data_IF_219515506820
#
_entry.id   IF_219515506820
#
_cell.length_a   1.000
_cell.length_b   1.000
_cell.length_c   1.000
_cell.angle_alpha   90.00
_cell.angle_beta   90.00
_cell.angle_gamma   90.00
#
_symmetry.space_group_name_H-M   'P 1'
#
loop_
_entity.id
_entity.type
_entity.pdbx_description
1 polymer ?
#
# COMPACT_ATOMS: atom_id res chain seq x y z
N UNK A 1 6.11 -62.06 21.84
CA UNK A 1 5.34 -61.92 20.78
C UNK A 1 4.82 -60.95 20.39
N UNK A 2 4.74 -60.32 19.05
CA UNK A 2 4.08 -59.15 18.35
C UNK A 2 2.53 -59.19 18.88
N UNK A 3 1.72 -57.94 19.52
CA UNK A 3 0.54 -58.09 19.32
C UNK A 3 0.11 -58.10 17.80
N UNK A 4 -1.13 -59.01 17.48
CA UNK A 4 -1.50 -58.90 16.15
C UNK A 4 -3.07 -59.02 16.14
N UNK A 5 -3.48 -58.45 15.32
CA UNK A 5 -4.92 -57.95 15.19
C UNK A 5 -5.43 -58.67 14.10
N UNK A 6 -6.83 -59.44 14.03
CA UNK A 6 -7.36 -59.87 13.31
C UNK A 6 -8.37 -59.30 12.58
N UNK A 7 -8.19 -59.19 11.27
CA UNK A 7 -8.89 -58.86 10.13
C UNK A 7 -9.95 -59.52 9.12
N UNK A 8 -10.87 -58.92 8.73
CA UNK A 8 -11.72 -59.96 7.72
C UNK A 8 -11.16 -59.52 6.54
N UNK A 9 -10.76 -60.36 6.15
CA UNK A 9 -10.26 -61.19 4.60
C UNK A 9 -10.65 -60.15 3.32
N UNK A 10 -12.23 -60.05 3.36
CA UNK A 10 -12.15 -58.89 2.73
C UNK A 10 -11.95 -57.24 2.51
N UNK A 11 -11.59 -56.85 3.95
CA UNK A 11 -11.06 -55.88 4.41
C UNK A 11 -9.46 -55.51 3.59
N UNK A 12 -9.04 -56.43 4.15
CA UNK A 12 -7.48 -56.88 3.85
C UNK A 12 -7.35 -57.29 2.18
N UNK A 13 -8.54 -57.24 1.80
CA UNK A 13 -8.16 -57.42 -0.14
C UNK A 13 -8.56 -56.51 -0.66
N UNK A 14 -9.86 -55.42 -0.34
CA UNK A 14 -9.66 -54.06 -0.31
C UNK A 14 -8.58 -53.46 -0.37
N UNK A 15 -7.73 -53.14 1.08
CA UNK A 15 -6.46 -52.84 1.34
C UNK A 15 -5.87 -52.76 0.12
N UNK A 16 -5.15 -54.30 0.30
CA UNK A 16 -4.33 -54.76 -1.09
C UNK A 16 -4.18 -54.49 -2.12
N UNK A 17 -5.14 -55.13 -2.89
CA UNK A 17 -5.54 -55.09 -4.48
C UNK A 17 -6.56 -54.81 -4.58
N UNK A 18 -7.53 -53.57 -3.83
CA UNK A 18 -8.20 -52.60 -4.46
C UNK A 18 -10.05 -53.27 -4.66
N UNK A 19 -9.89 -54.32 -4.23
CA UNK A 19 -11.40 -54.77 -4.40
C UNK A 19 -12.51 -54.43 -3.04
N UNK A 20 -13.48 -53.96 -3.75
CA UNK A 20 -14.49 -52.98 -2.82
C UNK A 20 -14.11 -52.20 -1.92
N UNK A 21 -13.11 -50.91 -2.66
CA UNK A 21 -12.36 -49.98 -1.81
C UNK A 21 -13.11 -49.25 -0.82
N UNK A 22 -14.71 -48.65 -1.76
CA UNK A 22 -15.57 -47.75 -0.92
C UNK A 22 -16.41 -48.66 0.23
N UNK A 23 -16.81 -49.76 -0.31
CA UNK A 23 -17.72 -50.64 0.75
C UNK A 23 -17.17 -51.02 1.96
N UNK A 24 -15.56 -51.22 2.07
CA UNK A 24 -14.60 -51.62 3.01
C UNK A 24 -13.85 -50.42 3.33
N UNK A 25 -14.22 -49.21 3.02
CA UNK A 25 -13.28 -48.46 3.56
C UNK A 25 -12.76 -47.84 4.93
N UNK A 26 -14.00 -47.73 5.80
CA UNK A 26 -13.90 -48.21 7.67
C UNK A 26 -13.21 -49.29 8.05
N UNK A 27 -12.75 -50.02 7.24
CA UNK A 27 -12.42 -51.32 7.94
C UNK A 27 -10.89 -51.03 7.23
N UNK A 28 -10.53 -50.42 6.02
CA UNK A 28 -9.33 -50.35 5.67
C UNK A 28 -8.75 -48.95 7.05
N UNK A 29 -9.47 -48.09 7.08
CA UNK A 29 -8.97 -47.05 8.05
C UNK A 29 -8.32 -47.68 9.29
N UNK A 30 -9.77 -48.26 9.83
CA UNK A 30 -9.33 -49.20 10.79
C UNK A 30 -7.85 -50.48 11.00
N UNK A 31 -7.89 -50.95 9.78
CA UNK A 31 -6.33 -51.39 10.02
C UNK A 31 -5.17 -51.09 9.44
N UNK A 32 -5.01 -49.71 8.83
CA UNK A 32 -4.17 -48.97 8.93
C UNK A 32 -4.03 -47.99 10.24
N UNK A 33 -4.91 -47.72 10.83
CA UNK A 33 -4.42 -46.88 11.83
C UNK A 33 -3.99 -47.99 13.36
N UNK A 34 -4.44 -49.36 13.11
CA UNK A 34 -4.12 -50.44 14.06
C UNK A 34 -2.55 -50.72 13.52
N UNK A 35 -2.13 -50.71 12.49
CA UNK A 35 -0.93 -51.14 12.21
C UNK A 35 0.15 -50.23 12.58
N UNK A 36 -0.82 -48.75 12.01
CA UNK A 36 0.68 -47.52 12.12
C UNK A 36 0.19 -47.34 14.15
N UNK A 37 -0.23 -47.67 15.27
CA UNK A 37 -0.64 -47.88 16.32
C UNK A 37 -0.68 -46.08 16.64
N UNK A 38 -2.06 -45.25 15.75
CA UNK A 38 -2.09 -44.01 15.66
C UNK A 38 -3.23 -43.66 14.75
N UNK A 39 -4.24 -42.68 15.34
CA UNK A 39 -5.06 -42.47 14.74
C UNK A 39 -4.83 -41.18 13.45
N UNK A 40 -4.93 -42.01 12.38
CA UNK A 40 -4.61 -41.67 11.18
C UNK A 40 -5.93 -40.20 10.61
N UNK A 41 -5.08 -39.12 10.36
CA UNK A 41 -6.06 -38.45 9.64
C UNK A 41 -6.76 -38.48 8.25
N UNK A 42 -7.65 -37.67 8.07
CA UNK A 42 -7.55 -37.91 6.27
C UNK A 42 -6.62 -37.51 5.52
N UNK A 43 -5.88 -36.58 5.96
CA UNK A 43 -4.98 -36.01 4.80
C UNK A 43 -3.98 -37.02 4.62
N UNK A 44 -3.29 -37.88 6.00
CA UNK A 44 -2.13 -38.41 6.20
C UNK A 44 -2.75 -40.17 5.72
N UNK A 45 -3.72 -40.46 5.52
CA UNK A 45 -4.50 -41.55 5.63
C UNK A 45 -3.69 -42.32 4.22
N UNK A 46 -3.65 -41.73 2.55
CA UNK A 46 -2.77 -42.23 1.46
C UNK A 46 -1.63 -42.71 1.82
N UNK A 47 -1.07 -41.24 2.52
CA UNK A 47 0.75 -42.00 2.92
C UNK A 47 0.75 -43.16 4.67
N UNK A 48 0.33 -43.44 5.10
CA UNK A 48 0.06 -44.44 6.46
C UNK A 48 -0.41 -45.44 5.55
N UNK A 49 -1.48 -46.01 4.31
CA UNK A 49 -1.73 -47.10 3.69
C UNK A 49 -1.01 -47.21 2.73
N UNK A 50 0.16 -45.94 2.51
CA UNK A 50 1.18 -46.86 1.55
C UNK A 50 1.97 -47.35 2.25
N UNK A 51 2.75 -47.16 3.40
CA UNK A 51 3.53 -47.36 4.27
C UNK A 51 3.15 -49.20 4.57
N UNK A 52 2.22 -49.17 5.50
CA UNK A 52 1.41 -50.35 6.22
C UNK A 52 1.35 -51.25 4.99
N UNK A 53 1.17 -51.10 3.48
CA UNK A 53 1.39 -51.97 2.38
C UNK A 53 2.81 -52.67 1.96
N UNK A 54 3.99 -51.55 1.86
CA UNK A 54 4.72 -51.65 2.05
C UNK A 54 5.60 -52.90 2.89
N UNK A 55 5.33 -52.54 3.63
CA UNK A 55 5.64 -53.74 5.59
C UNK A 55 5.20 -55.18 5.05
N UNK A 56 3.60 -54.86 4.61
CA UNK A 56 3.08 -56.38 4.38
C UNK A 56 3.41 -57.23 3.39
N UNK A 57 4.34 -56.12 2.01
CA UNK A 57 4.96 -56.68 0.84
C UNK A 57 6.42 -57.13 1.53
N UNK A 58 6.74 -56.43 2.65
CA UNK A 58 8.00 -57.13 2.85
C UNK A 58 8.26 -58.07 3.54
N UNK A 59 7.25 -58.15 4.40
CA UNK A 59 7.20 -59.61 5.20
C UNK A 59 6.69 -61.08 4.64
N UNK A 60 5.63 -60.62 3.34
CA UNK A 60 4.99 -61.48 2.59
C UNK A 60 4.90 -61.06 1.11
N UNK A 61 6.08 -61.46 0.33
CA UNK A 61 6.19 -61.21 -1.01
C UNK A 61 5.27 -61.95 -2.05
N UNK A 62 5.16 -63.00 -1.91
CA UNK A 62 3.96 -63.91 -2.12
C UNK A 62 2.69 -63.22 -2.41
N UNK A 63 2.30 -62.56 -1.59
CA UNK A 63 1.05 -61.70 -1.40
C UNK A 63 0.85 -60.92 -2.67
N UNK A 64 1.94 -60.47 -3.37
CA UNK A 64 2.59 -59.37 -4.59
C UNK A 64 2.12 -60.18 -5.59
N UNK A 65 2.08 -61.21 -5.92
CA UNK A 65 1.95 -61.81 -7.01
C UNK A 65 0.75 -63.04 -6.68
N UNK A 66 0.38 -62.72 -5.88
CA UNK A 66 -1.42 -63.02 -5.81
C UNK A 66 -2.12 -62.41 -6.54
N UNK A 67 -3.40 -62.66 -6.81
CA UNK A 67 -4.42 -62.36 -7.47
C UNK A 67 -5.59 -62.25 -5.95
N UNK A 68 -6.47 -61.35 -6.23
CA UNK A 68 -7.74 -61.04 -5.13
C UNK A 68 -8.04 -62.07 -5.16
N UNK A 69 -8.40 -63.38 -5.95
CA UNK A 69 -9.49 -64.42 -5.49
C UNK A 69 -8.32 -65.62 -4.86
N UNK A 70 -6.96 -65.70 -5.46
CA UNK A 70 -6.02 -66.61 -4.71
C UNK A 70 -6.35 -66.01 -3.31
N UNK A 71 -5.88 -64.51 -3.07
CA UNK A 71 -5.74 -64.51 -1.33
C UNK A 71 -7.04 -64.88 -0.56
N UNK A 72 -8.38 -64.68 -1.29
CA UNK A 72 -9.68 -65.45 -0.67
C UNK A 72 -9.53 -66.64 -0.20
N UNK A 73 -8.44 -67.42 -1.22
CA UNK A 73 -8.51 -68.84 -1.03
C UNK A 73 -7.85 -69.45 0.52
N UNK A 74 -6.89 -68.40 0.99
CA UNK A 74 -5.94 -68.17 1.80
C UNK A 74 -6.52 -67.86 3.12
N UNK A 75 -7.87 -67.87 3.55
CA UNK A 75 -8.44 -68.13 4.77
C UNK A 75 -10.14 -67.16 4.83
N UNK A 76 -10.47 -66.75 6.10
CA UNK A 76 -11.94 -66.00 6.27
C UNK A 76 -11.24 -64.11 6.87
N UNK A 77 -10.36 -64.70 7.46
CA UNK A 77 -9.36 -63.74 8.02
C UNK A 77 -7.80 -63.73 8.08
N UNK A 78 -7.23 -62.78 8.46
CA UNK A 78 -5.72 -62.32 8.20
C UNK A 78 -5.69 -61.85 9.80
N UNK A 79 -4.60 -62.20 10.26
CA UNK A 79 -3.42 -61.53 11.28
C UNK A 79 -2.68 -60.24 10.60
N UNK A 80 -2.54 -59.76 10.97
CA UNK A 80 -1.63 -58.14 10.63
C UNK A 80 -0.98 -57.92 12.10
N UNK A 81 0.74 -57.65 12.10
CA UNK A 81 1.37 -57.20 13.33
C UNK A 81 0.95 -55.71 12.67
N UNK A 82 1.84 -55.06 14.31
CA UNK A 82 1.76 -53.59 14.09
C UNK A 82 2.91 -53.37 13.32
N UNK A 83 3.80 -52.15 12.84
CA UNK A 83 4.96 -51.45 11.88
C UNK A 83 5.57 -51.40 13.72
N UNK A 84 6.99 -52.07 12.92
CA UNK A 84 8.10 -51.82 14.75
C UNK A 84 8.13 -50.41 14.51
N UNK A 85 8.58 -50.33 16.06
CA UNK A 85 8.84 -49.37 16.71
C UNK A 85 9.72 -48.45 16.23
N UNK A 86 10.61 -48.53 15.27
CA UNK A 86 11.54 -47.74 15.01
C UNK A 86 10.94 -47.35 13.82
N UNK A 87 10.25 -48.21 12.71
CA UNK A 87 10.22 -47.45 11.62
C UNK A 87 8.70 -46.01 12.02
N UNK A 88 7.83 -46.85 13.36
CA UNK A 88 6.90 -45.81 13.67
C UNK A 88 7.56 -44.95 14.15
N UNK A 89 8.94 -44.67 14.56
CA UNK A 89 9.26 -44.00 15.49
C UNK A 89 9.62 -42.39 14.29
N UNK A 90 10.25 -43.05 13.10
CA UNK A 90 11.19 -42.49 12.02
C UNK A 90 9.72 -41.89 11.49
N UNK A 91 8.37 -42.18 10.84
CA UNK A 91 7.43 -41.49 10.53
C UNK A 91 6.88 -40.37 11.19
N UNK A 92 6.72 -40.90 13.00
CA UNK A 92 6.20 -39.74 13.71
C UNK A 92 7.22 -38.70 13.50
N UNK A 93 8.47 -38.71 13.29
CA UNK A 93 9.07 -37.52 13.38
C UNK A 93 9.15 -37.08 11.77
N UNK A 94 8.89 -37.65 11.13
CA UNK A 94 8.39 -37.01 9.65
C UNK A 94 6.75 -36.16 9.60
N UNK A 95 6.21 -36.96 10.09
CA UNK A 95 4.07 -35.82 10.37
C UNK A 95 4.76 -34.94 11.64
N UNK A 96 5.16 -35.28 12.17
CA UNK A 96 5.84 -33.95 13.39
C UNK A 96 6.23 -32.90 12.31
N UNK A 97 7.66 -32.71 11.41
CA UNK A 97 7.49 -31.94 10.72
C UNK A 97 6.79 -31.29 9.39
N UNK A 98 5.73 -32.38 9.10
CA UNK A 98 4.87 -32.20 8.31
C UNK A 98 3.85 -30.83 9.13
N UNK A 99 3.55 -31.19 10.30
CA UNK A 99 2.57 -30.65 11.13
C UNK A 99 3.10 -28.91 11.26
N UNK A 100 4.67 -29.10 11.40
CA UNK A 100 5.57 -27.92 11.76
C UNK A 100 4.86 -26.96 10.69
N UNK A 101 5.36 -27.55 9.29
CA UNK A 101 5.53 -27.00 7.76
C UNK A 101 4.40 -26.37 7.72
N UNK A 102 3.15 -27.12 7.96
CA UNK A 102 1.81 -26.84 7.90
C UNK A 102 1.30 -25.73 8.15
N UNK A 103 2.03 -25.65 9.49
CA UNK A 103 2.28 -24.06 10.81
C UNK A 103 2.41 -23.03 10.57
N UNK A 104 3.56 -23.09 9.64
CA UNK A 104 4.66 -22.01 9.30
C UNK A 104 4.45 -21.48 8.23
N UNK A 105 3.95 -22.21 7.19
CA UNK A 105 3.07 -21.85 5.76
C UNK A 105 1.97 -21.05 6.28
N UNK A 106 0.89 -21.12 7.12
CA UNK A 106 0.23 -20.72 7.21
C UNK A 106 0.15 -19.41 8.04
N UNK A 107 1.16 -19.24 8.60
CA UNK A 107 1.55 -17.84 8.89
C UNK A 107 2.46 -16.70 8.21
N UNK A 108 2.94 -17.79 7.39
CA UNK A 108 3.80 -16.65 6.61
C UNK A 108 2.58 -16.70 5.34
N UNK A 109 1.44 -17.18 5.17
CA UNK A 109 0.24 -16.76 3.98
C UNK A 109 -0.48 -15.46 4.97
N UNK A 110 -0.31 -15.76 6.19
CA UNK A 110 -1.12 -14.48 7.00
C UNK A 110 -0.38 -13.67 6.85
N UNK A 111 1.04 -13.46 7.46
CA UNK A 111 1.94 -12.72 7.31
C UNK A 111 1.96 -11.98 5.45
N UNK A 112 2.00 -12.56 4.67
CA UNK A 112 2.53 -12.07 3.69
C UNK A 112 0.81 -11.24 2.81
N UNK A 113 -0.33 -11.65 3.53
CA UNK A 113 -1.35 -10.85 3.09
C UNK A 113 -1.01 -9.66 3.72
N UNK A 114 -1.02 -9.86 5.04
CA UNK A 114 -0.99 -8.61 5.53
C UNK A 114 0.24 -7.41 4.92
N UNK A 115 1.39 -7.98 4.97
CA UNK A 115 2.23 -7.22 3.51
C UNK A 115 2.24 -6.71 2.43
N UNK A 116 1.20 -6.91 2.11
CA UNK A 116 0.39 -6.75 0.62
C UNK A 116 -0.58 -5.91 1.39
N UNK A 117 -1.66 -6.03 2.06
CA UNK A 117 -2.01 -4.67 2.40
C UNK A 117 -1.35 -2.89 3.03
N UNK A 118 -0.66 -3.51 3.37
CA UNK A 118 0.44 -2.29 3.97
C UNK A 118 1.11 -1.73 3.30
N UNK A 119 1.40 -2.45 1.88
CA UNK A 119 2.19 -1.94 0.67
C UNK A 119 1.25 -1.47 -0.04
N UNK A 120 0.00 -1.50 -0.29
CA UNK A 120 -1.07 -1.41 -1.26
C UNK A 120 -1.10 -0.09 -0.44
N UNK A 121 -1.86 0.40 0.75
CA UNK A 121 -2.06 1.90 1.62
C UNK A 121 -0.55 2.38 1.52
N UNK A 122 0.58 2.17 1.92
CA UNK A 122 1.45 2.98 1.58
C UNK A 122 2.16 3.61 -0.31
N UNK A 123 1.54 2.83 -0.95
CA UNK A 123 1.41 3.26 -2.28
C UNK A 123 0.64 4.49 -2.59
N UNK A 124 -0.89 3.85 -2.12
CA UNK A 124 -1.41 5.27 -1.97
C UNK A 124 -1.53 6.42 -1.38
N UNK A 125 -0.34 6.62 -0.24
CA UNK A 125 -0.57 7.33 0.09
C UNK A 125 0.92 7.95 -0.52
N UNK A 126 1.55 7.55 -1.16
CA UNK A 126 3.06 8.05 -2.18
C UNK A 126 2.56 8.97 -2.84
N UNK A 127 1.53 8.25 -3.82
CA UNK A 127 0.39 8.96 -4.95
C UNK A 127 0.31 9.94 -4.80
N UNK A 128 -0.40 10.03 -3.42
CA UNK A 128 -1.30 11.70 -2.91
C UNK A 128 0.00 12.17 -2.34
N UNK A 129 1.19 12.30 -1.68
CA UNK A 129 2.29 12.65 -1.29
C UNK A 129 3.16 13.56 -2.76
N UNK A 130 3.20 12.51 -3.90
CA UNK A 130 3.77 12.97 -5.04
C UNK A 130 2.46 14.04 -5.81
N UNK A 131 1.13 14.14 -5.30
CA UNK A 131 -0.07 14.90 -6.16
C UNK A 131 0.56 16.22 -5.29
N UNK A 132 0.29 16.49 -4.20
CA UNK A 132 0.65 17.48 -3.43
C UNK A 132 1.78 18.20 -3.16
N UNK A 133 3.27 17.79 -3.59
CA UNK A 133 4.45 18.10 -3.71
C UNK A 133 3.99 18.66 -5.26
N UNK A 134 3.63 18.21 -6.34
CA UNK A 134 3.15 18.89 -7.68
C UNK A 134 2.84 20.36 -7.87
N UNK A 135 1.46 20.34 -6.60
CA UNK A 135 0.74 21.61 -6.13
C UNK A 135 1.27 22.34 -5.61
N UNK A 136 2.01 21.68 -4.46
CA UNK A 136 2.81 22.92 -3.78
C UNK A 136 4.08 23.48 -4.87
N UNK A 137 4.74 22.58 -5.87
CA UNK A 137 5.74 23.44 -6.51
C UNK A 137 4.62 24.32 -7.20
N UNK A 138 3.52 24.01 -7.92
CA UNK A 138 3.21 24.97 -8.83
C UNK A 138 2.62 25.85 -7.98
N UNK A 139 2.05 26.43 -6.88
CA UNK A 139 1.81 27.19 -5.93
C UNK A 139 3.06 28.34 -5.75
N UNK A 140 4.40 27.75 -5.16
CA UNK A 140 5.69 28.09 -5.27
C UNK A 140 5.97 29.12 -6.32
N UNK A 141 5.75 28.46 -7.40
CA UNK A 141 6.41 28.92 -8.79
C UNK A 141 5.13 30.20 -9.00
N UNK A 142 3.68 30.14 -8.90
CA UNK A 142 2.94 30.89 -9.36
C UNK A 142 3.38 31.96 -8.08
N UNK A 143 3.50 31.98 -7.05
CA UNK A 143 3.63 33.02 -6.26
C UNK A 143 5.08 33.78 -6.57
N UNK A 144 6.12 32.83 -6.90
CA UNK A 144 7.08 33.47 -7.34
C UNK A 144 6.94 34.56 -8.56
N UNK A 145 6.59 33.94 -9.51
CA UNK A 145 5.89 34.48 -11.08
C UNK A 145 4.98 35.68 -10.76
N UNK A 146 4.43 36.05 -9.70
CA UNK A 146 3.60 37.23 -8.81
C UNK A 146 4.63 38.27 -8.45
N UNK A 147 5.52 37.61 -7.37
CA UNK A 147 6.09 38.79 -6.87
C UNK A 147 6.91 39.36 -7.51
N UNK A 148 7.83 39.00 -8.32
CA UNK A 148 8.50 39.47 -9.86
C UNK A 148 7.67 40.30 -10.18
N UNK A 149 6.26 40.39 -10.69
CA UNK A 149 5.99 41.05 -11.79
C UNK A 149 5.37 42.31 -10.61
N UNK A 150 4.92 42.35 -9.58
CA UNK A 150 4.65 42.51 -8.63
C UNK A 150 5.26 43.70 -8.23
N UNK A 151 6.76 43.25 -7.73
CA UNK A 151 8.00 44.01 -7.86
C UNK A 151 8.00 45.24 -8.68
N UNK A 152 8.29 44.43 -9.80
CA UNK A 152 8.45 44.82 -11.47
C UNK A 152 7.88 46.40 -11.20
N UNK A 153 6.34 46.03 -10.95
CA UNK A 153 5.39 47.40 -11.49
C UNK A 153 5.47 48.42 -10.31
N UNK A 154 5.87 47.79 -9.03
CA UNK A 154 6.32 48.75 -7.86
C UNK A 154 7.41 49.62 -8.07
N UNK A 155 8.67 49.05 -8.73
CA UNK A 155 9.84 49.64 -9.16
C UNK A 155 9.62 50.81 -10.55
N UNK A 156 8.99 50.19 -11.52
CA UNK A 156 9.40 50.89 -12.71
C UNK A 156 8.16 52.14 -12.72
N UNK A 157 7.17 51.70 -12.33
CA UNK A 157 5.78 52.96 -11.40
C UNK A 157 6.37 54.37 -11.60
N UNK A 158 7.12 53.96 -9.91
CA UNK A 158 8.44 55.33 -9.61
C UNK A 158 8.86 55.71 -10.37
N UNK A 159 10.11 54.78 -11.13
CA UNK A 159 10.85 55.45 -12.12
C UNK A 159 9.82 56.58 -12.82
N UNK A 160 9.60 56.08 -14.07
CA UNK A 160 9.05 56.61 -14.91
C UNK A 160 8.21 58.13 -14.77
N UNK A 161 7.16 58.21 -12.95
CA UNK A 161 6.94 59.31 -12.01
C UNK A 161 8.62 60.64 -12.03
N UNK A 162 9.50 59.54 -11.57
CA UNK A 162 10.85 60.39 -11.30
C UNK A 162 11.62 61.37 -12.64
N UNK A 163 11.30 60.46 -13.41
CA UNK A 163 11.79 60.86 -15.33
C UNK A 163 10.38 61.78 -15.60
N UNK A 164 9.14 61.80 -15.59
CA UNK A 164 7.83 63.26 -15.28
C UNK A 164 8.66 64.56 -14.63
N UNK A 165 9.14 64.02 -13.62
CA UNK A 165 9.56 64.93 -12.75
C UNK A 165 11.07 65.79 -13.16
N UNK A 166 12.15 65.21 -13.27
CA UNK A 166 12.71 65.59 -13.47
C UNK A 166 12.29 66.43 -15.05
N UNK A 167 11.50 66.09 -15.97
CA UNK A 167 11.70 66.74 -17.38
C UNK A 167 10.90 68.26 -16.41
N UNK A 168 9.92 67.95 -15.90
CA UNK A 168 9.28 69.05 -15.24
C UNK A 168 10.00 70.21 -14.38
N UNK A 169 11.22 69.87 -14.16
CA UNK A 169 12.36 70.41 -13.60
C UNK A 169 13.26 71.36 -14.83
N UNK A 170 13.39 70.36 -15.61
CA UNK A 170 13.92 70.82 -16.47
C UNK A 170 13.17 72.25 -17.35
N UNK A 171 11.82 72.29 -17.73
CA UNK A 171 11.02 72.96 -18.38
C UNK A 171 11.13 73.82 -17.42
N UNK A 172 11.21 73.87 -15.73
CA UNK A 172 10.99 74.93 -15.15
C UNK A 172 12.33 75.69 -14.86
N UNK A 173 13.40 75.00 -15.19
CA UNK A 173 14.50 75.59 -15.10
C UNK A 173 14.54 76.52 -16.34
N UNK A 174 14.07 75.98 -17.81
CA UNK A 174 13.96 76.80 -18.99
C UNK A 174 13.04 78.02 -18.76
N UNK A 175 11.69 77.76 -18.02
CA UNK A 175 11.63 78.79 -17.43
C UNK A 175 12.23 79.67 -16.92
N UNK A 176 12.80 79.43 -15.70
CA UNK A 176 13.67 80.45 -15.01
C UNK A 176 14.48 81.34 -16.06
N UNK A 177 15.42 80.41 -16.89
CA UNK A 177 16.40 81.15 -17.88
C UNK A 177 15.80 82.10 -18.63
N UNK A 178 14.42 81.38 -18.94
CA UNK A 178 13.72 82.70 -20.23
C UNK A 178 13.27 84.02 -19.13
N UNK A 179 13.01 83.86 -18.36
CA UNK A 179 11.98 84.62 -17.07
C UNK A 179 13.37 85.61 -16.74
N UNK A 180 15.15 84.85 -16.35
CA UNK A 180 16.44 85.48 -16.57
C UNK A 180 17.06 86.12 -18.05
N UNK A 181 16.63 85.84 -18.99
CA UNK A 181 16.98 86.48 -20.13
C UNK A 181 16.24 87.79 -20.65
N UNK A 182 14.69 87.04 -20.53
CA UNK A 182 13.41 88.38 -20.46
C UNK A 182 13.02 89.06 -19.51
N UNK A 183 13.57 89.24 -18.18
CA UNK A 183 13.06 89.96 -17.30
C UNK A 183 11.49 88.85 -16.41
N UNK A 184 11.31 89.75 -15.40
CA UNK A 184 9.85 89.63 -15.12
C UNK A 184 8.86 90.07 -16.29
N UNK A 185 7.96 89.90 -16.83
CA UNK A 185 7.23 90.39 -17.88
C UNK A 185 6.05 90.96 -17.06
N UNK A 186 6.11 91.66 -16.19
CA UNK A 186 4.69 92.66 -15.24
C UNK A 186 4.36 93.49 -16.48
N UNK A 187 2.97 92.33 -16.75
CA UNK A 187 1.91 93.21 -17.75
C UNK A 187 0.71 93.74 -16.43
N UNK A 188 1.47 95.38 -16.58
CA UNK A 188 0.77 96.51 -15.42
C UNK A 188 -0.55 97.24 -16.48
N UNK A 189 -1.39 97.47 -16.35
CA UNK A 189 -2.41 98.86 -17.08
C UNK A 189 -3.29 97.76 -17.15
N UNK A 190 -5.15 97.53 -16.50
CA UNK A 190 -5.62 97.19 -17.29
C UNK A 190 -6.68 96.83 -16.27
N UNK A 191 -7.18 97.23 -15.41
CA UNK A 191 -8.27 97.78 -14.21
C UNK A 191 -9.69 97.96 -14.83
N UNK A 192 -11.24 97.73 -14.33
CA UNK A 192 -11.22 97.07 -12.83
C UNK A 192 -12.45 96.50 -13.17
N UNK A 193 -13.46 96.18 -12.34
CA UNK A 193 -13.63 95.51 -11.02
C UNK A 193 -13.94 94.48 -11.00
N UNK A 194 -13.95 93.55 -9.67
CA UNK A 194 -14.86 92.43 -9.20
C UNK A 194 -14.06 92.03 -8.44
N UNK A 195 -13.41 91.78 -7.25
CA UNK A 195 -14.02 91.89 -5.66
C UNK A 195 -14.20 90.08 -5.13
N UNK A 196 -13.50 89.98 -4.40
CA UNK A 196 -13.14 88.94 -3.43
C UNK A 196 -14.49 88.13 -2.88
N UNK A 197 -14.24 86.85 -2.35
CA UNK A 197 -14.54 86.18 -1.09
C UNK A 197 -13.61 84.96 -1.05
N UNK A 198 -13.42 85.14 0.51
CA UNK A 198 -12.40 84.05 0.50
C UNK A 198 -13.16 82.19 1.10
N UNK A 199 -12.75 81.25 0.82
CA UNK A 199 -13.41 80.12 1.16
C UNK A 199 -12.22 78.94 1.70
N UNK A 200 -11.79 79.05 2.80
CA UNK A 200 -11.02 77.73 2.96
C UNK A 200 -11.78 76.12 3.06
N UNK A 201 -11.18 75.43 2.19
CA UNK A 201 -11.32 74.16 2.46
C UNK A 201 -9.77 73.45 1.92
N UNK A 202 -9.92 72.45 2.90
CA UNK A 202 -9.36 71.41 3.75
C UNK A 202 -8.61 70.54 3.02
N UNK A 203 -7.93 69.84 3.67
CA UNK A 203 -6.26 69.32 3.79
C UNK A 203 -7.57 67.74 2.82
N UNK A 204 -6.93 67.19 2.15
CA UNK A 204 -7.05 66.07 1.59
C UNK A 204 -6.64 65.01 2.18
N UNK A 205 -6.96 63.91 2.91
CA UNK A 205 -6.35 62.92 3.80
C UNK A 205 -5.03 62.19 2.56
N UNK A 206 -4.15 61.74 3.09
CA UNK A 206 -3.56 60.88 2.10
C UNK A 206 -4.05 59.78 1.58
N UNK A 207 -3.85 59.09 0.49
CA UNK A 207 -4.30 58.28 0.27
C UNK A 207 -3.88 56.86 0.53
N UNK A 208 -4.77 56.25 1.63
CA UNK A 208 -4.20 55.02 2.77
C UNK A 208 -3.57 53.97 1.27
N UNK A 209 -3.05 53.16 1.22
CA UNK A 209 -2.34 52.41 0.44
C UNK A 209 -2.85 51.22 0.36
N UNK A 210 -4.59 50.76 0.30
CA UNK A 210 -4.55 49.70 0.39
C UNK A 210 -4.05 48.41 -0.31
N UNK A 211 -2.65 47.57 -0.07
CA UNK A 211 -1.82 46.51 -0.92
C UNK A 211 -2.81 45.23 -1.21
N UNK A 212 -3.94 45.50 -0.96
CA UNK A 212 -5.23 44.55 -1.31
C UNK A 212 -4.82 43.10 -0.97
N UNK A 213 -4.19 42.78 0.28
CA UNK A 213 -4.11 41.21 1.14
C UNK A 213 -5.25 41.27 1.68
N UNK A 214 -6.08 40.93 1.16
CA UNK A 214 -7.40 39.76 1.94
C UNK A 214 -6.87 38.81 2.54
N UNK A 215 -6.89 38.90 3.81
CA UNK A 215 -6.44 38.19 5.29
C UNK A 215 -7.26 36.41 4.41
N UNK A 216 -6.72 35.68 3.71
CA UNK A 216 -7.05 34.18 3.60
C UNK A 216 -6.41 33.63 4.57
N UNK A 217 -5.46 34.05 5.45
CA UNK A 217 -5.48 32.99 6.57
C UNK A 217 -6.18 32.61 7.89
N UNK A 218 -7.18 33.71 7.83
CA UNK A 218 -8.60 33.68 8.62
C UNK A 218 -9.32 32.96 8.39
N UNK A 219 -10.07 32.53 7.21
CA UNK A 219 -10.89 31.93 6.69
C UNK A 219 -10.28 30.20 6.43
N UNK A 220 -9.85 29.39 6.70
CA UNK A 220 -9.70 28.48 6.47
C UNK A 220 -10.27 27.43 7.67
N UNK A 221 -11.49 26.51 7.47
CA UNK A 221 -11.59 25.16 8.08
C UNK A 221 -10.35 23.84 8.03
N UNK A 222 -9.28 24.18 8.59
CA UNK A 222 -8.10 22.86 8.07
C UNK A 222 -8.12 22.02 9.56
#
# INVERSE_FOLDING_TARGET
>A
MAETKVFPMNTFMAYLKGVDKEGQAKGVVELVSYMADTVVDEELAPFAAAIAKAWIYEQHPEVIAMNAAQLAAQGKNVSVPKLPAATMSEIGALFAKLGEYKTTMNAQAEELAKVKADLAAKTATLADAEAKLKAAEAAVKRFEDSSVKESEKLLVAPLSKVNEYIGKVDELLKMIEDVKKHGVVTVAAGGVAGAAAGGAAAAEPEPVVDFGVEDTFTKSDW
#
